data_IF_173708646781
#
_entry.id   IF_173708646781
#
_cell.length_a   1.000
_cell.length_b   1.000
_cell.length_c   1.000
_cell.angle_alpha   90.00
_cell.angle_beta   90.00
_cell.angle_gamma   90.00
#
_symmetry.space_group_name_H-M   'P 1'
#
loop_
_entity.id
_entity.type
_entity.pdbx_description
1 polymer ?
#
# COMPACT_ATOMS: atom_id res chain seq x y z
N UNK A 1 -15.51 -22.22 -12.23
CA UNK A 1 -16.06 -20.60 -11.57
C UNK A 1 -15.76 -20.97 -9.99
N UNK A 2 -14.70 -19.91 -9.29
CA UNK A 2 -14.45 -20.41 -7.80
C UNK A 2 -15.96 -19.32 -7.41
N UNK A 3 -16.02 -19.66 -6.18
CA UNK A 3 -17.18 -18.55 -5.04
C UNK A 3 -16.48 -17.28 -4.97
N UNK A 4 -15.44 -17.27 -5.21
CA UNK A 4 -15.02 -15.60 -4.85
C UNK A 4 -15.23 -14.78 -5.86
N UNK A 5 -15.12 -15.59 -7.59
CA UNK A 5 -15.08 -14.43 -8.11
C UNK A 5 -16.75 -14.45 -8.59
N UNK A 6 -17.87 -14.95 -8.19
CA UNK A 6 -19.19 -14.98 -8.08
C UNK A 6 -19.42 -13.88 -7.20
N UNK A 7 -19.15 -13.80 -6.15
CA UNK A 7 -19.49 -12.64 -5.08
C UNK A 7 -18.67 -11.31 -5.14
N UNK A 8 -17.49 -11.65 -6.12
CA UNK A 8 -16.88 -10.43 -6.51
C UNK A 8 -17.61 -9.68 -8.06
N UNK A 9 -18.40 -10.54 -8.87
CA UNK A 9 -19.55 -10.36 -10.04
C UNK A 9 -20.76 -9.71 -9.30
N UNK A 10 -20.73 -10.50 -8.63
CA UNK A 10 -22.55 -9.42 -7.96
C UNK A 10 -22.13 -8.85 -6.91
N UNK A 11 -21.10 -8.03 -6.36
CA UNK A 11 -20.66 -6.90 -5.68
C UNK A 11 -20.43 -5.86 -6.69
N UNK A 12 -20.46 -5.96 -8.18
CA UNK A 12 -19.85 -5.18 -8.98
C UNK A 12 -21.76 -5.07 -9.91
N UNK A 13 -22.38 -5.25 -9.63
CA UNK A 13 -24.26 -5.10 -10.08
C UNK A 13 -24.35 -3.87 -10.01
N UNK A 14 -24.99 -3.11 -11.02
CA UNK A 14 -25.66 -1.76 -11.15
C UNK A 14 -24.59 -0.53 -11.39
N UNK A 15 -24.91 0.27 -10.38
CA UNK A 15 -24.36 1.58 -10.96
C UNK A 15 -22.47 1.20 -10.35
N UNK A 16 -22.39 0.21 -9.24
CA UNK A 16 -21.02 0.13 -9.12
C UNK A 16 -20.10 -0.61 -10.31
N UNK A 17 -20.72 -1.11 -10.84
CA UNK A 17 -20.24 -1.73 -12.88
C UNK A 17 -19.23 -0.26 -13.23
N UNK A 18 -20.10 0.85 -13.02
CA UNK A 18 -19.58 1.81 -13.75
C UNK A 18 -18.65 2.20 -13.26
N UNK A 19 -18.82 2.63 -11.88
CA UNK A 19 -17.41 3.42 -11.20
C UNK A 19 -16.51 2.15 -11.28
N UNK A 20 -16.54 0.96 -11.10
CA UNK A 20 -15.16 0.22 -11.53
C UNK A 20 -14.53 0.13 -12.72
N UNK A 21 -14.96 0.57 -13.91
CA UNK A 21 -14.69 0.58 -15.17
C UNK A 21 -14.09 1.98 -15.62
N UNK A 22 -14.82 3.04 -14.92
CA UNK A 22 -14.27 4.41 -15.08
C UNK A 22 -12.81 4.65 -13.72
N UNK A 23 -12.92 3.67 -12.90
CA UNK A 23 -11.60 3.72 -11.98
C UNK A 23 -10.64 2.87 -13.04
N UNK A 24 -11.04 1.85 -13.65
CA UNK A 24 -10.29 1.03 -14.09
C UNK A 24 -9.72 1.55 -15.73
N UNK A 25 -10.25 2.12 -16.47
CA UNK A 25 -9.60 3.33 -17.55
C UNK A 25 -9.17 4.14 -17.03
N UNK A 26 -9.33 4.91 -15.72
CA UNK A 26 -8.23 5.62 -15.34
C UNK A 26 -7.39 4.85 -14.93
N UNK A 27 -7.12 3.84 -14.49
CA UNK A 27 -5.56 3.16 -14.12
C UNK A 27 -5.11 2.82 -15.15
N UNK A 28 -5.83 2.35 -16.65
CA UNK A 28 -4.99 2.00 -17.69
C UNK A 28 -4.41 2.88 -18.24
N UNK A 29 -5.24 4.45 -18.31
CA UNK A 29 -4.55 5.40 -18.95
C UNK A 29 -3.77 5.99 -18.59
N UNK A 30 -3.58 6.28 -17.19
CA UNK A 30 -2.74 6.81 -16.78
C UNK A 30 -1.42 6.02 -16.17
N UNK A 31 -1.39 4.61 -16.37
CA UNK A 31 -0.28 3.75 -15.97
C UNK A 31 0.12 3.81 -17.66
N UNK A 32 -0.37 4.02 -19.13
CA UNK A 32 0.04 3.63 -20.08
C UNK A 32 0.55 5.12 -20.22
N UNK A 33 -0.02 6.17 -20.02
CA UNK A 33 1.10 7.09 -20.26
C UNK A 33 2.21 7.56 -19.10
N UNK A 34 2.60 7.02 -18.29
CA UNK A 34 3.44 6.62 -17.79
C UNK A 34 4.52 6.27 -18.13
N UNK A 35 3.92 5.04 -18.67
CA UNK A 35 5.15 4.33 -19.39
C UNK A 35 5.63 4.31 -20.64
N UNK A 36 4.45 5.26 -21.38
CA UNK A 36 4.70 5.86 -22.96
C UNK A 36 5.57 6.77 -22.69
N UNK A 37 5.60 7.72 -21.52
CA UNK A 37 6.45 8.40 -21.23
C UNK A 37 8.37 8.52 -20.58
N UNK A 38 8.22 7.09 -20.45
CA UNK A 38 9.42 6.76 -19.28
C UNK A 38 9.82 5.52 -20.69
N UNK A 39 9.51 5.22 -21.67
CA UNK A 39 9.49 4.92 -22.54
C UNK A 39 10.47 5.47 -23.79
N UNK A 40 9.87 6.97 -24.15
CA UNK A 40 10.55 7.77 -25.31
C UNK A 40 11.65 8.74 -24.49
N UNK A 41 11.50 8.78 -23.10
CA UNK A 41 12.51 9.30 -22.31
C UNK A 41 13.60 8.42 -22.41
N UNK A 42 13.72 6.94 -22.48
CA UNK A 42 14.58 6.24 -22.10
C UNK A 42 15.09 5.75 -23.90
N UNK A 43 14.74 6.00 -24.88
CA UNK A 43 14.93 6.21 -26.32
C UNK A 43 15.98 7.12 -26.69
N UNK A 44 15.34 8.39 -26.36
CA UNK A 44 15.69 9.92 -26.02
C UNK A 44 17.48 9.65 -25.40
N UNK A 45 17.20 8.97 -23.96
CA UNK A 45 18.53 9.45 -23.97
C UNK A 45 19.80 8.26 -23.74
N UNK A 46 19.29 7.07 -24.99
CA UNK A 46 20.27 6.15 -25.78
C UNK A 46 20.36 7.35 -26.99
N UNK A 47 19.97 7.47 -27.45
CA UNK A 47 20.25 7.83 -28.81
C UNK A 47 21.15 9.14 -28.51
N UNK A 48 20.96 9.81 -27.30
CA UNK A 48 21.91 11.26 -27.26
C UNK A 48 23.13 10.96 -26.42
N UNK A 49 23.73 9.35 -26.07
CA UNK A 49 24.68 8.78 -25.72
C UNK A 49 24.85 9.11 -24.23
N UNK A 50 23.21 9.70 -23.49
CA UNK A 50 23.51 9.64 -22.04
C UNK A 50 22.75 8.64 -21.37
N UNK A 51 22.54 7.39 -21.97
CA UNK A 51 21.72 5.98 -21.43
C UNK A 51 22.71 5.63 -20.33
N UNK A 52 23.55 5.67 -19.75
CA UNK A 52 24.43 5.32 -18.48
C UNK A 52 24.51 6.29 -17.60
N UNK A 53 24.60 7.74 -18.14
CA UNK A 53 24.03 9.25 -16.91
C UNK A 53 23.02 8.82 -16.19
N UNK A 54 21.70 8.55 -16.90
CA UNK A 54 20.51 8.68 -16.73
C UNK A 54 20.36 7.44 -16.17
N UNK A 55 20.80 6.25 -16.45
CA UNK A 55 20.26 4.99 -15.51
C UNK A 55 21.05 5.06 -13.97
N UNK A 56 22.15 5.55 -13.94
CA UNK A 56 23.03 5.73 -12.97
C UNK A 56 22.13 6.44 -11.80
N UNK A 57 21.16 7.91 -12.93
CA UNK A 57 20.53 8.93 -11.89
C UNK A 57 19.23 7.84 -11.06
N UNK A 58 18.77 7.23 -12.31
CA UNK A 58 17.18 6.05 -11.94
C UNK A 58 17.50 5.39 -10.50
N UNK A 59 18.50 4.74 -10.72
CA UNK A 59 19.15 3.91 -9.43
C UNK A 59 19.47 4.78 -8.61
N UNK A 60 20.06 5.71 -8.65
CA UNK A 60 20.49 6.63 -6.94
C UNK A 60 19.16 7.46 -6.65
N UNK A 61 18.24 7.78 -7.43
CA UNK A 61 16.96 8.37 -6.90
C UNK A 61 16.35 7.74 -6.51
N UNK A 62 15.78 6.16 -7.40
CA UNK A 62 15.24 4.94 -6.74
C UNK A 62 15.27 4.22 -5.30
N UNK A 63 16.55 3.77 -5.56
CA UNK A 63 17.39 3.00 -4.38
C UNK A 63 17.89 4.10 -3.47
N UNK A 64 18.03 5.39 -3.22
CA UNK A 64 17.90 5.97 -2.07
C UNK A 64 16.68 5.93 -1.11
N UNK A 65 15.50 6.20 -2.13
CA UNK A 65 14.18 7.28 -1.75
C UNK A 65 13.52 5.63 -1.01
N UNK A 66 14.13 3.97 -1.81
CA UNK A 66 13.73 2.82 -1.31
C UNK A 66 14.35 2.52 -0.26
N UNK A 67 15.32 2.73 0.00
CA UNK A 67 16.06 2.07 1.33
C UNK A 67 16.08 2.75 2.20
N UNK A 68 15.35 4.46 1.77
CA UNK A 68 15.22 5.22 2.98
C UNK A 68 13.50 5.01 3.65
N UNK A 69 12.98 4.55 2.60
CA UNK A 69 11.42 4.25 2.89
C UNK A 69 11.61 2.66 3.56
N UNK A 70 12.27 1.84 3.36
CA UNK A 70 12.39 0.63 3.43
C UNK A 70 12.85 0.75 5.28
N UNK A 71 13.60 1.43 5.41
CA UNK A 71 14.49 1.80 6.76
C UNK A 71 13.71 2.29 7.53
N UNK A 72 12.89 3.29 7.58
CA UNK A 72 12.15 3.53 8.12
C UNK A 72 10.81 3.09 8.35
N UNK A 73 10.52 2.27 7.62
CA UNK A 73 9.11 1.79 7.80
C UNK A 73 9.63 0.13 8.52
N UNK A 74 10.98 -0.32 8.52
CA UNK A 74 11.31 -1.02 9.64
C UNK A 74 11.45 -0.73 10.98
N UNK A 75 11.59 0.60 10.89
CA UNK A 75 12.11 1.49 12.40
C UNK A 75 10.53 1.63 12.91
N UNK A 76 9.32 2.09 12.54
CA UNK A 76 7.84 2.15 12.69
C UNK A 76 7.21 0.78 13.13
N UNK A 77 7.84 -0.16 12.06
CA UNK A 77 7.31 -1.16 12.54
C UNK A 77 7.31 -2.08 13.79
N UNK A 78 9.03 -1.82 13.70
CA UNK A 78 10.24 -2.51 15.40
C UNK A 78 8.95 -1.46 16.09
N UNK A 79 9.17 -0.23 16.53
CA UNK A 79 8.13 0.40 17.33
C UNK A 79 6.85 0.20 17.62
N UNK A 80 5.83 -0.43 16.88
CA UNK A 80 4.76 -0.41 16.92
C UNK A 80 4.61 -1.93 17.49
N UNK A 81 5.39 -2.74 16.64
CA UNK A 81 5.35 -4.05 17.44
C UNK A 81 5.92 -3.93 19.07
N UNK A 82 6.75 -3.40 19.37
CA UNK A 82 7.39 -3.11 21.04
C UNK A 82 6.46 -2.60 21.60
N UNK A 83 5.41 -1.52 21.20
CA UNK A 83 4.56 -0.49 21.76
C UNK A 83 3.43 -1.59 21.95
N UNK A 84 2.80 -2.51 20.76
CA UNK A 84 1.74 -3.43 21.01
C UNK A 84 1.99 -4.80 21.72
N UNK A 85 3.12 -5.12 21.86
CA UNK A 85 3.47 -6.30 22.85
C UNK A 85 3.43 -5.91 24.43
N UNK A 86 3.31 -4.67 24.55
CA UNK A 86 4.19 -3.87 26.01
C UNK A 86 2.62 -3.47 26.47
N UNK A 87 1.50 -3.54 25.61
CA UNK A 87 0.36 -3.28 25.83
C UNK A 87 -0.79 -3.98 26.54
N UNK A 88 -0.18 -5.15 26.21
CA UNK A 88 -1.09 -6.40 27.14
C UNK A 88 -2.56 -6.87 26.12
N UNK A 89 -2.29 -6.30 24.66
CA UNK A 89 -3.71 -6.83 24.43
C UNK A 89 -4.69 -5.20 24.36
N UNK A 90 -5.13 -4.38 23.22
CA UNK A 90 -6.28 -3.65 23.57
C UNK A 90 -7.59 -3.79 23.68
N UNK A 91 -7.83 -3.72 24.99
CA UNK A 91 -9.15 -4.08 25.45
C UNK A 91 -10.03 -2.79 25.12
N UNK A 92 -11.23 -3.11 24.73
CA UNK A 92 -11.76 -2.44 24.14
C UNK A 92 -12.94 -2.06 25.05
N UNK A 93 -13.10 -1.32 26.15
CA UNK A 93 -14.09 -1.27 27.50
C UNK A 93 -15.08 -1.01 26.96
N UNK A 94 -16.77 -1.53 26.84
CA UNK A 94 -18.12 -1.44 26.40
C UNK A 94 -18.71 -1.41 27.88
N UNK A 95 -19.42 -0.34 27.91
CA UNK A 95 -20.40 -0.61 29.05
C UNK A 95 -21.78 -0.57 28.34
N UNK A 96 -22.46 -1.84 28.86
CA UNK A 96 -24.11 -2.37 28.32
C UNK A 96 -24.80 -2.45 29.94
N UNK A 97 -25.28 -1.35 29.90
CA UNK A 97 -26.12 -1.49 31.11
C UNK A 97 -25.58 -1.52 32.81
N UNK A 98 -25.32 -2.25 33.44
CA UNK A 98 -24.54 -3.25 34.62
C UNK A 98 -23.24 -3.79 34.37
N UNK A 99 -23.44 -3.89 32.90
CA UNK A 99 -22.02 -5.37 32.71
C UNK A 99 -21.06 -4.06 31.78
N UNK A 100 -19.95 -4.59 32.36
CA UNK A 100 -18.25 -3.96 31.53
C UNK A 100 -17.88 -5.42 30.84
N UNK A 101 -17.67 -5.32 29.49
CA UNK A 101 -17.09 -6.15 28.81
C UNK A 101 -16.07 -5.85 28.28
N UNK A 102 -14.69 -6.21 28.35
CA UNK A 102 -13.55 -5.83 28.15
C UNK A 102 -13.31 -7.25 27.03
N UNK A 103 -13.42 -6.10 25.45
CA UNK A 103 -13.48 -7.39 24.32
C UNK A 103 -11.90 -7.01 23.86
N UNK A 104 -11.05 -8.37 23.67
CA UNK A 104 -9.69 -8.26 23.28
C UNK A 104 -9.91 -8.14 22.23
N UNK A 105 -9.10 -7.09 20.86
CA UNK A 105 -9.08 -7.50 19.75
C UNK A 105 -8.29 -8.30 19.18
N UNK A 106 -8.50 -9.03 18.07
CA UNK A 106 -7.79 -10.32 17.62
C UNK A 106 -6.28 -9.95 17.20
N UNK A 107 -5.42 -10.19 16.90
CA UNK A 107 -4.02 -10.08 17.39
C UNK A 107 -3.82 -9.90 15.53
N UNK A 108 -4.02 -10.57 14.75
CA UNK A 108 -4.19 -10.52 13.62
C UNK A 108 -4.95 -8.84 13.16
N UNK A 109 -5.40 -8.52 13.53
CA UNK A 109 -5.95 -7.22 12.69
C UNK A 109 -4.86 -6.16 13.39
N UNK A 110 -4.05 -6.02 14.83
CA UNK A 110 -3.44 -5.91 15.48
C UNK A 110 -2.02 -5.43 14.35
N UNK A 111 -1.72 -6.81 14.09
CA UNK A 111 -0.96 -6.50 13.24
C UNK A 111 -0.82 -6.37 11.81
N UNK A 112 -2.02 -6.54 10.97
CA UNK A 112 -2.09 -5.89 9.52
C UNK A 112 -2.18 -4.30 10.07
N UNK A 113 -2.93 -3.61 11.07
CA UNK A 113 -2.59 -1.73 11.05
C UNK A 113 -1.40 -1.21 11.54
N UNK A 114 -0.31 -2.61 12.35
CA UNK A 114 0.95 -2.19 12.41
C UNK A 114 1.51 -2.26 11.00
N UNK A 115 1.27 -3.31 10.10
CA UNK A 115 2.01 -3.57 8.76
C UNK A 115 1.66 -2.28 7.85
N UNK A 116 0.52 -2.16 7.88
CA UNK A 116 -0.24 -0.78 6.53
C UNK A 116 0.67 0.48 7.08
N UNK A 117 0.60 0.65 8.49
CA UNK A 117 1.12 1.97 8.99
C UNK A 117 2.30 2.39 8.83
N UNK A 118 3.20 1.29 9.07
CA UNK A 118 4.42 1.19 8.65
C UNK A 118 5.00 1.47 7.18
N UNK A 119 4.16 0.58 6.39
CA UNK A 119 4.48 1.26 4.98
C UNK A 119 4.10 1.94 4.20
N UNK A 120 2.67 2.81 4.92
CA UNK A 120 2.51 4.05 4.54
C UNK A 120 3.75 5.11 5.10
N UNK A 121 3.89 5.08 6.19
CA UNK A 121 4.85 6.30 7.35
C UNK A 121 6.37 6.23 6.50
N UNK A 122 6.35 4.85 5.27
CA UNK A 122 7.71 4.68 4.85
C UNK A 122 7.75 4.95 3.31
N UNK A 123 6.45 5.30 3.03
CA UNK A 123 6.48 5.73 1.67
C UNK A 123 6.58 7.52 1.01
N UNK A 124 6.97 7.99 2.27
CA UNK A 124 7.11 9.53 1.92
C UNK A 124 8.49 9.69 1.45
#
# INVERSE_FOLDING_TARGET
MSQGVRNFLSFLRGGRLVVAIIIGVAVVLSVGRAFAGAYVEILWQMQAGYGTVFWKRVVWEWGSRTTVGVTVALLVLVNLKIASATLGGIQIRRRFGNIEISEQIPKEFVWWGTLIAAVLMGTW
#
